data_IF_445984974325
#
_entry.id   IF_445984974325
#
_cell.length_a   1.000
_cell.length_b   1.000
_cell.length_c   1.000
_cell.angle_alpha   90.00
_cell.angle_beta   90.00
_cell.angle_gamma   90.00
#
_symmetry.space_group_name_H-M   'P 1'
#
loop_
_entity.id
_entity.type
_entity.pdbx_description
1 polymer ?
#
# COMPACT_ATOMS: atom_id res chain seq x y z
N UNK A 1 -1.30 -5.78 -2.93
CA UNK A 1 -2.33 -5.72 -3.54
C UNK A 1 -2.91 -5.03 -2.87
N UNK A 2 -3.66 -3.94 -3.42
CA UNK A 2 -4.45 -2.99 -3.02
C UNK A 2 -6.14 -3.21 -3.41
N UNK A 3 -7.00 -2.22 -3.07
CA UNK A 3 -8.49 -2.68 -3.52
C UNK A 3 -9.29 -1.34 -3.62
N UNK A 4 -9.47 -0.53 -2.44
CA UNK A 4 -10.13 0.44 -2.06
C UNK A 4 -9.43 1.05 -1.46
N UNK A 5 -9.83 2.39 -1.82
CA UNK A 5 -9.15 3.77 -0.88
C UNK A 5 -10.12 4.36 -0.60
N UNK A 6 -9.64 5.16 0.82
CA UNK A 6 -10.71 6.26 1.37
C UNK A 6 -10.37 7.30 0.70
N UNK A 7 -10.72 8.51 0.95
CA UNK A 7 -11.03 9.87 0.56
C UNK A 7 -9.24 10.49 1.01
N UNK A 8 -8.66 9.95 1.84
CA UNK A 8 -7.29 10.01 2.79
C UNK A 8 -6.24 9.45 2.13
N UNK A 9 -6.81 8.54 0.79
CA UNK A 9 -5.63 7.64 -0.03
C UNK A 9 -5.27 6.12 1.24
N UNK A 10 -6.12 5.65 1.91
CA UNK A 10 -5.79 4.52 2.96
C UNK A 10 -6.47 3.55 2.62
N UNK A 11 -6.23 2.58 2.42
CA UNK A 11 -6.82 1.13 2.22
C UNK A 11 -7.63 0.70 2.90
N UNK A 12 -8.90 0.81 2.95
CA UNK A 12 -10.08 0.21 3.91
C UNK A 12 -9.98 -0.75 4.30
N UNK A 13 -9.42 -2.28 3.69
CA UNK A 13 -9.28 -3.75 3.92
C UNK A 13 -8.10 -4.14 5.19
N UNK A 14 -6.72 -3.39 4.50
CA UNK A 14 -5.86 -3.69 4.95
C UNK A 14 -4.71 -2.56 5.73
N UNK A 15 -4.18 -2.77 6.63
CA UNK A 15 -3.65 -2.20 7.39
C UNK A 15 -2.32 -1.90 6.93
N UNK A 16 -1.85 -1.41 6.37
CA UNK A 16 -0.57 -1.08 5.70
C UNK A 16 0.54 -1.00 6.56
N UNK A 17 0.15 -0.18 7.89
CA UNK A 17 1.19 0.27 8.59
C UNK A 17 1.86 -1.15 9.82
N UNK A 18 1.10 -1.32 10.15
CA UNK A 18 0.93 -2.70 10.67
C UNK A 18 1.36 -4.00 9.90
N UNK A 19 1.16 -4.31 8.37
CA UNK A 19 2.01 -5.21 7.41
C UNK A 19 3.65 -5.00 7.23
N UNK A 20 3.68 -3.38 6.93
CA UNK A 20 4.79 -2.75 7.19
C UNK A 20 6.07 -3.21 8.21
N UNK A 21 5.33 -2.85 9.08
CA UNK A 21 5.82 -2.93 10.91
C UNK A 21 6.09 -4.65 10.75
N UNK A 22 5.02 -5.65 10.15
CA UNK A 22 6.07 -6.74 10.47
C UNK A 22 7.11 -6.94 9.54
N UNK A 23 7.10 -6.70 8.65
CA UNK A 23 8.15 -7.04 7.17
C UNK A 23 9.52 -6.24 7.61
N UNK A 24 9.46 -5.10 8.58
CA UNK A 24 10.29 -4.46 8.90
C UNK A 24 11.48 -5.31 9.88
N UNK A 25 10.34 -5.35 11.13
CA UNK A 25 10.74 -6.23 12.26
C UNK A 25 11.41 -7.83 11.65
N UNK A 26 10.78 -8.20 10.65
CA UNK A 26 11.23 -9.50 10.42
C UNK A 26 12.85 -9.38 9.43
N UNK A 27 13.17 -8.01 9.57
CA UNK A 27 14.42 -7.86 8.86
C UNK A 27 14.61 -7.44 6.94
N UNK A 28 13.42 -7.69 6.68
CA UNK A 28 13.45 -7.59 4.90
C UNK A 28 13.68 -6.17 4.82
N UNK A 29 14.78 -6.61 3.65
CA UNK A 29 15.41 -5.02 3.23
C UNK A 29 15.15 -4.95 1.75
N UNK A 30 14.50 -5.96 0.69
CA UNK A 30 14.20 -6.06 -0.21
C UNK A 30 12.94 -5.00 -1.17
N UNK A 31 12.86 -4.91 -2.14
CA UNK A 31 11.39 -4.59 -3.03
C UNK A 31 10.53 -4.98 -2.77
N UNK A 32 9.54 -4.38 -2.67
CA UNK A 32 8.05 -4.39 -1.98
C UNK A 32 7.54 -4.30 -3.63
N UNK A 33 6.93 -5.51 -4.30
CA UNK A 33 5.69 -5.08 -5.40
C UNK A 33 4.57 -4.61 -4.94
N UNK A 34 4.60 -3.62 -6.42
CA UNK A 34 2.69 -3.30 -6.72
C UNK A 34 1.82 -3.87 -7.05
N UNK A 35 0.48 -4.48 -6.49
CA UNK A 35 0.10 -4.56 -7.17
C UNK A 35 -2.15 -4.28 -7.23
N UNK A 36 -2.31 -3.78 -7.90
CA UNK A 36 -3.97 -2.96 -7.87
C UNK A 36 -4.92 -4.25 -8.53
N UNK A 37 -6.59 -4.38 -8.31
CA UNK A 37 -7.18 -5.13 -8.33
C UNK A 37 -8.37 -4.76 -8.69
N UNK A 38 -8.67 -3.20 -8.84
CA UNK A 38 -9.93 -3.11 -8.81
C UNK A 38 -10.70 -1.98 -10.01
N UNK A 39 -11.55 -1.96 -10.79
CA UNK A 39 -12.08 -1.25 -11.84
C UNK A 39 -12.55 0.09 -11.46
N UNK A 40 -12.43 0.61 -9.75
CA UNK A 40 -12.92 1.62 -9.48
C UNK A 40 -12.07 2.96 -9.86
N UNK A 41 -10.30 2.37 -10.11
CA UNK A 41 -9.92 3.47 -10.89
C UNK A 41 -9.52 2.94 -12.08
N UNK A 42 -8.13 3.64 -13.18
CA UNK A 42 -7.57 2.99 -13.72
C UNK A 42 -6.51 2.16 -13.32
N UNK A 43 -5.88 1.35 -14.28
CA UNK A 43 -4.74 0.53 -13.17
C UNK A 43 -3.73 0.77 -13.37
N UNK A 44 -3.51 2.48 -14.04
CA UNK A 44 -2.13 2.91 -13.77
C UNK A 44 -2.44 3.94 -12.34
N UNK A 45 -3.66 4.52 -12.49
CA UNK A 45 -3.97 5.40 -11.75
C UNK A 45 -4.07 4.44 -10.07
N UNK A 46 -4.36 3.46 -9.65
CA UNK A 46 -4.73 2.43 -8.64
C UNK A 46 -2.96 1.73 -8.47
N UNK A 47 -2.26 1.74 -9.20
CA UNK A 47 -0.64 1.33 -9.16
C UNK A 47 -0.17 2.16 -8.49
N UNK A 48 -0.22 3.76 -8.82
CA UNK A 48 0.23 4.82 -8.28
C UNK A 48 -0.07 5.26 -7.02
N UNK A 49 -1.55 5.00 -6.29
CA UNK A 49 -2.12 4.69 -5.42
C UNK A 49 -1.72 4.29 -4.39
N UNK A 50 -1.39 3.01 -4.84
CA UNK A 50 -0.39 2.14 -3.97
C UNK A 50 0.52 2.25 -3.97
N UNK A 51 1.58 2.73 -4.16
CA UNK A 51 2.77 3.31 -4.30
C UNK A 51 2.63 4.30 -3.44
N UNK A 52 1.93 4.79 -3.31
CA UNK A 52 2.14 6.18 -2.86
C UNK A 52 1.45 5.91 -0.75
N UNK A 53 0.37 4.94 -0.80
CA UNK A 53 0.01 4.53 0.26
C UNK A 53 1.01 4.04 1.23
N UNK A 54 2.05 2.95 0.13
CA UNK A 54 3.21 2.69 0.92
C UNK A 54 4.37 3.31 1.35
N UNK A 55 4.61 4.43 0.56
CA UNK A 55 5.48 5.68 0.94
C UNK A 55 5.27 5.95 1.89
N UNK A 56 3.28 6.52 2.18
CA UNK A 56 2.97 7.66 3.36
C UNK A 56 3.19 6.08 4.88
N UNK A 57 2.76 5.37 4.60
CA UNK A 57 2.68 4.48 5.40
C UNK A 57 4.11 4.05 6.73
N UNK A 58 5.18 3.74 5.03
CA UNK A 58 6.40 3.47 5.25
C UNK A 58 7.07 4.80 6.14
N UNK A 59 6.65 5.79 6.18
CA UNK A 59 7.35 7.23 6.63
C UNK A 59 6.91 7.55 7.97
N UNK A 60 5.55 6.61 8.11
CA UNK A 60 5.10 6.67 9.75
C UNK A 60 4.94 5.78 10.69
N UNK A 61 6.36 4.92 10.56
CA UNK A 61 6.54 3.52 11.16
C UNK A 61 8.64 3.35 11.05
#
# INVERSE_FOLDING_TARGET
>A
KSHVFDENGNEKEIDYKKMLSIVKDAGYNGYIGVEYEKISLSEEDGIIATKNLLLKAASEI
#
